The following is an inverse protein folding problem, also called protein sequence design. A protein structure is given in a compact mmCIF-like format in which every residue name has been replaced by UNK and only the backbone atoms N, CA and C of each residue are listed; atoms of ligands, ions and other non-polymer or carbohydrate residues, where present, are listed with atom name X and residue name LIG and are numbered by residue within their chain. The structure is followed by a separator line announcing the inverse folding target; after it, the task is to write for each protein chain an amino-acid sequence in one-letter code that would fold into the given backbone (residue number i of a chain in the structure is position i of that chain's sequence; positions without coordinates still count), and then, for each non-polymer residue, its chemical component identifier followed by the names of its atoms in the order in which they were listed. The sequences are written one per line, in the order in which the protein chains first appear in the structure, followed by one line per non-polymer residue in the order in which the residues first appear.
data_IF_873950755252
#
_entry.id   IF_873950755252
#
_cell.length_a   1.000
_cell.length_b   1.000
_cell.length_c   1.000
_cell.angle_alpha   90.00
_cell.angle_beta   90.00
_cell.angle_gamma   90.00
#
_symmetry.space_group_name_H-M   'P 1'
#
loop_
_entity.id
_entity.type
_entity.pdbx_description
1 polymer ?
#
# COMPACT_ATOMS: atom_id res chain seq x y z
N UNK A 1 -33.85 -52.62 -7.80
CA UNK A 1 -34.80 -53.11 -9.85
C UNK A 1 -35.33 -51.88 -9.35
N UNK A 2 -35.44 -51.00 -10.44
CA UNK A 2 -36.43 -49.98 -11.09
C UNK A 2 -35.75 -49.53 -11.92
N UNK A 3 -36.63 -48.93 -12.85
CA UNK A 3 -37.16 -48.11 -14.01
C UNK A 3 -35.49 -48.32 -15.08
N UNK A 4 -36.02 -48.83 -16.29
CA UNK A 4 -35.18 -48.38 -17.46
C UNK A 4 -36.46 -48.65 -18.56
N UNK A 5 -36.47 -47.99 -19.40
CA UNK A 5 -37.71 -47.80 -21.11
C UNK A 5 -38.18 -46.05 -20.82
N UNK A 6 -38.64 -45.60 -21.58
CA UNK A 6 -38.36 -45.40 -23.36
C UNK A 6 -37.32 -44.45 -23.73
N UNK A 7 -37.06 -44.63 -25.15
CA UNK A 7 -36.48 -43.55 -26.25
C UNK A 7 -37.69 -43.66 -27.54
N UNK A 8 -38.14 -42.80 -27.54
CA UNK A 8 -38.87 -42.27 -28.94
C UNK A 8 -38.42 -41.00 -29.92
N UNK A 9 -38.09 -41.28 -31.07
CA UNK A 9 -37.47 -41.20 -31.84
C UNK A 9 -38.40 -39.51 -32.55
N UNK A 10 -37.59 -38.65 -33.29
CA UNK A 10 -38.50 -37.69 -34.09
C UNK A 10 -37.28 -36.35 -34.80
N UNK A 11 -37.41 -37.30 -36.51
CA UNK A 11 -36.52 -36.32 -37.17
C UNK A 11 -37.21 -35.46 -37.99
N UNK A 12 -37.34 -34.56 -38.61
CA UNK A 12 -37.61 -34.03 -39.91
C UNK A 12 -36.84 -32.75 -40.17
N UNK A 13 -35.88 -32.36 -40.67
CA UNK A 13 -35.92 -32.03 -42.39
C UNK A 13 -35.88 -30.57 -42.91
N UNK A 14 -34.56 -30.11 -43.27
CA UNK A 14 -34.70 -29.16 -44.35
C UNK A 14 -35.93 -27.70 -44.43
N UNK A 15 -34.84 -26.55 -44.73
CA UNK A 15 -35.77 -25.20 -45.49
C UNK A 15 -34.79 -24.07 -45.31
N UNK A 16 -33.76 -24.35 -46.08
CA UNK A 16 -33.16 -23.23 -46.72
C UNK A 16 -34.01 -22.45 -47.68
N UNK A 17 -33.93 -21.22 -47.96
CA UNK A 17 -33.95 -20.31 -49.15
C UNK A 17 -34.20 -19.20 -48.87
N UNK A 18 -34.02 -17.90 -49.87
CA UNK A 18 -33.15 -16.69 -49.83
C UNK A 18 -32.74 -15.64 -49.60
N UNK A 19 -31.40 -15.22 -49.62
CA UNK A 19 -31.40 -13.58 -49.59
C UNK A 19 -31.59 -13.00 -50.59
N UNK A 20 -32.60 -11.92 -50.40
CA UNK A 20 -32.09 -10.57 -51.23
C UNK A 20 -33.20 -9.13 -50.65
N UNK A 21 -31.81 -7.76 -51.03
CA UNK A 21 -32.27 -6.51 -49.88
C UNK A 21 -33.08 -5.21 -50.27
N UNK A 22 -33.16 -4.41 -49.12
CA UNK A 22 -32.66 -3.16 -49.68
C UNK A 22 -32.64 -2.51 -49.06
N UNK A 23 -31.62 -1.05 -48.59
CA UNK A 23 -31.31 -0.18 -48.29
C UNK A 23 -32.43 0.70 -47.40
N UNK A 24 -31.74 1.16 -46.31
CA UNK A 24 -32.40 2.34 -45.34
C UNK A 24 -31.64 2.96 -44.64
N UNK A 25 -30.94 4.29 -45.75
CA UNK A 25 -30.29 4.84 -44.87
C UNK A 25 -30.58 5.69 -43.35
N UNK A 26 -30.06 5.32 -42.51
CA UNK A 26 -30.08 5.59 -40.82
C UNK A 26 -28.92 6.54 -40.61
N UNK A 27 -28.80 7.94 -40.40
CA UNK A 27 -28.05 8.74 -39.79
C UNK A 27 -27.38 8.09 -38.61
N UNK A 28 -25.85 8.43 -39.28
CA UNK A 28 -24.53 8.21 -37.98
C UNK A 28 -24.78 9.52 -37.64
N UNK A 29 -25.82 9.74 -36.18
CA UNK A 29 -25.47 10.45 -34.80
C UNK A 29 -23.99 11.01 -35.03
N UNK A 30 -23.54 12.18 -35.45
CA UNK A 30 -22.63 11.95 -34.75
C UNK A 30 -22.03 12.22 -33.51
N UNK A 31 -22.35 11.66 -32.73
CA UNK A 31 -21.68 11.60 -31.12
C UNK A 31 -20.05 12.63 -31.28
N UNK A 32 -20.07 13.57 -31.22
CA UNK A 32 -18.83 14.44 -31.03
C UNK A 32 -18.06 13.91 -29.79
N UNK A 33 -17.17 13.34 -30.07
CA UNK A 33 -16.41 12.94 -29.05
C UNK A 33 -16.57 14.12 -28.21
N UNK A 34 -16.53 14.01 -26.83
CA UNK A 34 -16.49 15.17 -25.63
C UNK A 34 -14.99 15.09 -25.57
N UNK A 35 -14.30 16.09 -26.26
CA UNK A 35 -12.43 16.53 -26.47
C UNK A 35 -12.37 15.73 -24.62
N UNK A 36 -11.67 15.02 -24.56
CA UNK A 36 -11.13 14.91 -22.98
C UNK A 36 -10.25 15.55 -22.91
N UNK A 37 -10.66 17.01 -22.03
CA UNK A 37 -9.67 18.03 -21.52
C UNK A 37 -8.55 17.29 -21.27
N UNK A 38 -7.42 17.69 -22.16
CA UNK A 38 -5.84 16.97 -21.11
C UNK A 38 -6.46 17.08 -19.43
N UNK A 39 -6.46 16.25 -18.52
CA UNK A 39 -6.12 16.51 -17.28
C UNK A 39 -5.58 17.61 -17.40
N UNK A 40 -6.04 18.88 -16.68
CA UNK A 40 -5.37 20.09 -16.13
C UNK A 40 -4.61 19.59 -15.08
N UNK A 41 -3.27 19.18 -14.72
CA UNK A 41 -2.53 18.74 -13.37
C UNK A 41 -2.53 19.82 -12.25
N UNK A 42 -3.33 19.14 -11.64
CA UNK A 42 -4.17 19.62 -10.30
C UNK A 42 -3.15 20.13 -9.79
N UNK A 43 -2.67 21.38 -9.56
CA UNK A 43 -1.05 21.66 -9.03
C UNK A 43 -1.68 22.26 -7.89
N UNK A 44 -1.97 20.77 -7.34
CA UNK A 44 -2.02 20.79 -5.19
C UNK A 44 -1.96 22.06 -5.01
N UNK A 45 -2.56 23.08 -4.49
CA UNK A 45 -2.13 24.38 -3.93
C UNK A 45 -1.14 23.90 -2.84
N UNK A 46 0.29 25.09 -2.93
CA UNK A 46 1.48 25.03 -1.66
C UNK A 46 0.40 24.79 -0.55
N UNK A 47 0.89 23.84 0.57
CA UNK A 47 0.60 24.26 2.00
C UNK A 47 0.62 25.08 2.32
N UNK A 48 -0.16 26.34 2.79
CA UNK A 48 0.38 27.63 3.41
C UNK A 48 1.12 27.22 4.37
N UNK A 49 1.70 25.89 5.16
CA UNK A 49 2.82 26.08 6.64
C UNK A 49 4.34 25.60 5.71
N UNK A 50 3.99 25.11 4.31
CA UNK A 50 5.32 24.49 3.42
C UNK A 50 6.23 25.71 3.95
N UNK A 51 6.19 26.65 3.95
CA UNK A 51 7.45 27.36 4.05
C UNK A 51 7.91 26.89 5.85
N UNK A 52 7.27 26.93 6.40
CA UNK A 52 7.30 26.84 7.75
C UNK A 52 8.15 25.62 7.96
N UNK A 53 7.48 24.45 7.32
CA UNK A 53 8.11 22.88 7.41
C UNK A 53 9.25 22.50 6.85
N UNK A 54 9.63 23.58 5.65
CA UNK A 54 11.22 23.22 4.89
C UNK A 54 11.92 23.69 5.88
N UNK A 55 12.42 24.44 7.20
CA UNK A 55 13.11 24.64 7.63
C UNK A 55 13.36 23.54 8.96
N UNK A 56 12.60 22.69 8.79
CA UNK A 56 12.46 21.45 9.78
C UNK A 56 12.45 20.10 9.38
N UNK A 57 12.38 20.30 8.15
CA UNK A 57 12.78 18.62 6.80
C UNK A 57 14.29 18.58 7.08
N UNK A 58 14.49 17.16 7.34
CA UNK A 58 15.90 16.69 7.19
C UNK A 58 15.84 15.84 5.97
N UNK A 59 17.10 15.57 5.36
CA UNK A 59 17.37 15.18 3.90
C UNK A 59 18.18 13.60 4.24
N UNK A 60 18.34 13.85 5.48
CA UNK A 60 19.57 12.69 5.89
C UNK A 60 18.63 10.73 6.35
N UNK A 61 17.70 10.86 5.67
CA UNK A 61 16.26 10.04 6.48
C UNK A 61 16.15 8.80 4.99
N UNK A 62 16.97 7.51 4.91
CA UNK A 62 16.87 6.78 4.17
C UNK A 62 15.53 6.48 3.83
N UNK A 63 14.96 5.72 2.26
CA UNK A 63 14.02 4.78 1.85
C UNK A 63 13.74 3.72 2.90
N UNK A 64 12.76 3.95 3.46
CA UNK A 64 12.03 2.59 3.84
C UNK A 64 10.74 2.65 4.45
N UNK A 65 9.77 1.55 4.32
CA UNK A 65 8.33 1.28 4.24
C UNK A 65 7.72 0.32 4.89
N UNK A 66 6.91 0.13 5.13
CA UNK A 66 6.09 -0.78 6.13
C UNK A 66 6.33 -2.20 5.32
N UNK A 67 6.47 -3.30 6.88
CA UNK A 67 7.79 -4.73 6.51
C UNK A 67 8.96 -4.67 6.35
N UNK A 68 9.66 -3.41 6.42
CA UNK A 68 11.04 -3.57 6.53
C UNK A 68 11.58 -3.72 8.14
N UNK A 69 12.69 -4.23 8.22
CA UNK A 69 13.32 -4.30 9.36
C UNK A 69 14.23 -3.02 9.37
N UNK A 70 14.08 -2.56 10.55
CA UNK A 70 14.95 -0.90 10.84
C UNK A 70 15.46 -1.23 12.16
N UNK A 71 16.59 -0.40 12.51
CA UNK A 71 17.23 -0.16 13.64
C UNK A 71 17.16 1.26 13.56
N UNK A 72 16.18 2.29 15.27
CA UNK A 72 16.03 3.52 15.38
C UNK A 72 16.56 3.92 15.90
N UNK A 73 17.98 4.63 15.56
CA UNK A 73 18.96 5.42 16.84
C UNK A 73 18.51 6.54 17.57
N UNK A 74 18.11 6.30 18.69
CA UNK A 74 17.24 7.33 19.86
C UNK A 74 17.70 7.59 20.85
N UNK A 75 18.19 9.17 20.92
CA UNK A 75 18.90 9.33 22.05
C UNK A 75 17.86 9.68 23.34
N UNK A 76 18.27 9.36 24.24
CA UNK A 76 17.54 9.26 25.85
C UNK A 76 18.45 9.96 26.39
N UNK A 77 17.73 10.85 27.11
CA UNK A 77 18.31 11.65 28.34
C UNK A 77 17.64 11.38 29.64
N UNK A 78 18.45 10.36 30.58
CA UNK A 78 18.19 10.17 31.68
C UNK A 78 18.80 11.33 32.69
N UNK A 79 18.47 12.26 32.88
CA UNK A 79 19.12 13.70 33.83
C UNK A 79 20.12 14.24 33.49
N UNK A 80 21.14 14.11 33.69
CA UNK A 80 22.27 14.94 33.32
C UNK A 80 23.30 13.93 32.01
N UNK A 81 22.90 12.78 32.03
CA UNK A 81 23.54 11.75 30.99
C UNK A 81 22.56 11.17 29.62
N UNK A 82 23.15 11.77 28.95
CA UNK A 82 22.67 11.29 27.27
C UNK A 82 23.06 10.25 26.70
N UNK A 83 22.53 9.09 26.47
CA UNK A 83 22.74 7.92 25.82
C UNK A 83 21.83 7.47 24.10
N UNK A 84 22.20 6.87 23.72
CA UNK A 84 21.79 6.21 22.01
C UNK A 84 20.81 4.97 22.64
N UNK A 85 19.61 4.95 22.42
CA UNK A 85 18.93 3.66 22.41
C UNK A 85 18.63 3.21 21.53
N UNK A 86 19.07 2.20 21.17
CA UNK A 86 19.00 1.24 19.56
C UNK A 86 17.70 0.85 19.88
N UNK A 87 16.60 0.90 18.77
CA UNK A 87 15.21 0.62 18.81
C UNK A 87 15.38 -0.58 17.43
N UNK A 88 15.79 -1.73 17.03
CA UNK A 88 15.30 -2.58 16.34
C UNK A 88 14.04 -3.01 16.54
N UNK A 89 13.58 -2.79 14.95
CA UNK A 89 11.89 -3.66 14.73
C UNK A 89 11.46 -3.86 13.64
N UNK A 90 10.25 -4.16 13.19
CA UNK A 90 9.60 -3.93 12.01
C UNK A 90 8.89 -3.21 11.67
N UNK A 91 8.86 -2.12 10.62
CA UNK A 91 7.85 -1.18 10.28
C UNK A 91 6.21 -1.60 9.86
N UNK A 92 5.20 -1.00 11.12
CA UNK A 92 4.03 -2.11 10.90
C UNK A 92 3.42 -0.64 9.96
N UNK A 93 3.69 0.61 9.81
CA UNK A 93 2.82 1.44 8.68
C UNK A 93 3.95 2.77 8.89
N UNK A 94 3.90 3.76 8.03
CA UNK A 94 4.23 5.12 7.83
C UNK A 94 3.03 5.75 7.14
N UNK A 95 3.06 6.83 7.80
CA UNK A 95 1.62 7.87 7.76
C UNK A 95 1.87 9.14 8.04
N UNK A 96 1.04 9.79 7.55
CA UNK A 96 1.60 11.63 7.14
C UNK A 96 2.16 11.92 6.38
N UNK A 97 2.63 13.31 5.95
CA UNK A 97 3.81 13.45 4.64
C UNK A 97 3.96 14.94 5.58
N UNK A 98 5.73 15.53 4.76
CA UNK A 98 6.41 16.71 4.94
C UNK A 98 6.66 16.46 6.73
N UNK A 99 7.00 17.49 7.52
CA UNK A 99 6.94 17.17 8.59
C UNK A 99 6.47 16.56 9.77
N UNK A 100 5.29 16.37 9.63
CA UNK A 100 4.47 15.25 10.44
C UNK A 100 4.58 14.15 10.15
N UNK A 101 4.76 13.31 9.01
CA UNK A 101 4.93 12.19 8.86
C UNK A 101 5.53 11.07 10.13
N UNK A 102 4.96 10.21 10.05
CA UNK A 102 4.99 9.54 11.44
C UNK A 102 5.57 7.70 11.23
N UNK A 103 5.91 6.98 11.56
CA UNK A 103 6.40 5.55 11.42
C UNK A 103 6.30 5.12 12.71
N UNK A 104 5.76 3.98 13.07
CA UNK A 104 5.19 2.64 14.09
C UNK A 104 6.42 1.76 14.06
N UNK A 105 7.47 1.38 14.62
CA UNK A 105 7.85 -0.09 14.48
C UNK A 105 7.43 -0.81 15.68
N UNK A 106 7.10 -2.24 15.52
CA UNK A 106 6.94 -3.25 16.33
C UNK A 106 8.48 -4.15 16.57
N UNK A 107 8.38 -4.14 18.06
CA UNK A 107 9.63 -5.53 18.39
C UNK A 107 8.33 -6.16 19.46
N UNK A 108 9.23 -7.46 19.20
CA UNK A 108 8.96 -8.49 20.58
C UNK A 108 10.39 -8.18 21.44
N UNK A 109 9.95 -7.61 22.72
CA UNK A 109 11.10 -7.77 23.60
C UNK A 109 10.47 -8.36 25.04
N UNK A 110 11.36 -9.01 25.45
CA UNK A 110 11.23 -9.89 26.74
C UNK A 110 9.82 -11.15 26.44
N UNK A 111 9.14 -11.37 25.37
CA UNK A 111 7.76 -11.85 25.06
C UNK A 111 6.73 -10.68 25.33
N UNK A 112 6.75 -9.48 25.09
CA UNK A 112 5.64 -8.26 24.96
C UNK A 112 6.01 -8.11 23.99
N UNK A 113 4.99 -7.55 23.30
CA UNK A 113 5.22 -7.00 22.14
C UNK A 113 5.15 -5.31 22.16
N UNK A 114 6.15 -4.50 21.82
CA UNK A 114 6.49 -3.18 22.14
C UNK A 114 6.15 -2.52 20.81
N UNK A 115 5.55 -1.25 20.84
CA UNK A 115 5.13 -0.44 19.77
C UNK A 115 5.47 0.77 20.18
N UNK A 116 6.75 1.80 19.36
CA UNK A 116 6.92 2.48 19.32
C UNK A 116 6.66 3.74 17.90
N UNK A 117 6.00 4.84 17.95
CA UNK A 117 5.69 5.37 16.97
C UNK A 117 6.30 6.61 17.21
N UNK A 118 7.49 7.11 16.29
CA UNK A 118 7.98 8.30 15.86
C UNK A 118 7.95 8.78 14.79
N UNK A 119 8.00 10.29 14.93
CA UNK A 119 7.94 11.72 13.87
C UNK A 119 9.34 11.08 12.77
N UNK A 120 8.94 11.03 11.86
CA UNK A 120 10.76 10.46 11.01
C UNK A 120 11.21 12.21 11.14
N UNK A 121 11.11 13.36 11.02
CA UNK A 121 12.25 14.49 11.00
C UNK A 121 12.46 14.78 12.23
N UNK A 122 12.22 13.87 13.76
CA UNK A 122 12.39 14.02 14.78
C UNK A 122 14.00 14.59 15.41
N UNK A 123 14.08 15.75 15.95
CA UNK A 123 15.73 15.63 16.70
C UNK A 123 15.95 14.52 17.70
N UNK A 124 15.00 13.85 17.79
CA UNK A 124 15.81 12.70 19.40
C UNK A 124 16.08 11.52 17.96
N UNK A 125 15.68 11.46 16.95
CA UNK A 125 16.54 10.64 16.42
C UNK A 125 17.99 11.05 15.85
N UNK A 126 18.88 9.96 15.85
CA UNK A 126 20.02 10.66 15.74
C UNK A 126 20.07 9.95 14.21
N UNK A 127 20.10 8.44 14.09
CA UNK A 127 20.19 8.04 12.61
C UNK A 127 18.81 6.75 12.29
N UNK A 128 18.72 6.14 11.14
CA UNK A 128 17.83 4.96 11.17
C UNK A 128 18.49 3.84 10.12
N UNK A 129 18.83 3.13 10.26
CA UNK A 129 19.25 2.00 8.99
C UNK A 129 18.02 1.11 9.09
N UNK A 130 18.22 0.69 7.77
CA UNK A 130 17.82 0.00 6.79
C UNK A 130 18.60 -1.74 6.94
N UNK A 131 17.91 -2.25 8.00
CA UNK A 131 18.35 -3.84 8.68
C UNK A 131 18.03 -5.02 7.01
N UNK A 132 17.19 -5.05 6.54
CA UNK A 132 16.16 -6.03 5.98
C UNK A 132 15.24 -5.48 5.00
N UNK A 133 14.66 -5.77 3.98
CA UNK A 133 13.56 -5.03 3.06
C UNK A 133 12.97 -6.06 3.17
N UNK A 134 11.52 -5.66 3.81
CA UNK A 134 10.37 -6.83 3.52
C UNK A 134 9.35 -6.74 2.50
N UNK A 135 9.27 -8.05 1.94
CA UNK A 135 8.00 -8.21 0.64
C UNK A 135 6.62 -8.30 1.57
N UNK A 136 5.89 -7.07 1.34
CA UNK A 136 4.53 -7.06 1.63
C UNK A 136 3.64 -6.99 0.62
N UNK A 137 2.63 -6.93 0.85
CA UNK A 137 1.54 -6.39 0.15
C UNK A 137 -0.03 -5.61 0.80
N UNK A 138 0.46 -5.23 1.98
CA UNK A 138 -0.20 -4.16 2.86
C UNK A 138 0.29 -3.04 2.98
N UNK A 139 -0.04 -2.06 2.90
CA UNK A 139 0.47 -0.35 3.46
C UNK A 139 0.67 -0.40 5.30
N UNK A 140 -0.19 -1.44 5.46
CA UNK A 140 -0.25 -1.53 7.29
C UNK A 140 -0.36 -2.79 7.27
N UNK A 141 0.72 -3.63 8.39
CA UNK A 141 0.67 -4.60 8.93
C UNK A 141 0.11 -4.69 10.58
N UNK A 142 -1.16 -4.16 10.80
CA UNK A 142 -1.62 -4.73 12.24
C UNK A 142 -2.22 -6.10 12.04
N UNK A 143 -2.03 -6.98 11.98
CA UNK A 143 -2.15 -8.63 11.70
C UNK A 143 -1.17 -9.07 12.65
N UNK A 144 0.22 -7.69 12.63
CA UNK A 144 1.39 -8.80 13.48
C UNK A 144 1.71 -8.91 14.79
N UNK A 145 0.03 -7.61 14.94
CA UNK A 145 0.13 -8.01 16.53
C UNK A 145 -0.99 -9.21 17.27
N UNK A 146 -1.58 -10.10 16.20
CA UNK A 146 -1.76 -11.07 16.56
C UNK A 146 -1.03 -12.34 16.59
N UNK A 147 -0.20 -12.22 15.64
CA UNK A 147 0.88 -13.33 14.91
C UNK A 147 2.37 -13.28 16.24
N UNK A 148 2.96 -14.26 16.60
CA UNK A 148 4.09 -14.59 17.31
C UNK A 148 5.28 -15.65 16.84
N UNK A 149 6.30 -15.81 16.87
CA UNK A 149 7.04 -16.37 16.49
C UNK A 149 7.62 -16.39 14.94
N UNK A 150 7.34 -17.97 14.79
CA UNK A 150 7.90 -17.90 12.79
C UNK A 150 6.10 -17.33 12.12
N UNK A 151 5.18 -17.06 12.89
CA UNK A 151 4.35 -17.14 11.96
C UNK A 151 4.18 -15.00 11.73
N UNK A 152 5.34 -14.31 12.57
CA UNK A 152 5.13 -13.33 12.00
C UNK A 152 6.28 -12.94 11.66
N UNK A 153 7.11 -13.73 10.96
CA UNK A 153 8.35 -13.77 9.95
C UNK A 153 7.59 -13.11 8.75
N UNK A 154 7.84 -12.17 8.17
CA UNK A 154 8.13 -11.61 7.11
C UNK A 154 8.56 -12.34 5.83
N UNK A 155 8.75 -12.04 4.55
CA UNK A 155 9.52 -12.59 3.21
C UNK A 155 10.79 -11.48 3.61
N UNK A 156 11.98 -11.29 2.40
CA UNK A 156 12.59 -10.91 2.72
C UNK A 156 12.54 -10.39 1.04
N UNK A 157 12.32 -9.16 0.64
CA UNK A 157 12.30 -8.77 -0.79
C UNK A 157 14.12 -9.29 -1.56
N UNK A 158 14.04 -10.33 -2.32
CA UNK A 158 15.03 -10.24 -3.08
C UNK A 158 15.08 -9.57 -4.26
#
# INVERSE_FOLDING_TARGET
MSAQLQEITGSAHCGMHPIRPIHRLGHASHRRPLRRQPNSKEVSPMNTLDFVDQASLRDDIPDFGPGDTVNVHVKVIEGSKERIQVFKGVVLRRQGGGIRETFTVRKESYGVGVERTFPVHSPNIDHIDVVTRGDVRRAKLYYLRELRGKKAKIKEKR
#
